data_IF_606400232786
#
_entry.id   IF_606400232786
#
_cell.length_a   1.000
_cell.length_b   1.000
_cell.length_c   1.000
_cell.angle_alpha   90.00
_cell.angle_beta   90.00
_cell.angle_gamma   90.00
#
_symmetry.space_group_name_H-M   'P 1'
#
loop_
_entity.id
_entity.type
_entity.pdbx_description
1 polymer ?
#
# COMPACT_ATOMS: atom_id res chain seq x y z
N UNK A 1 -21.30 7.57 5.81
CA UNK A 1 -20.32 7.48 5.13
C UNK A 1 -20.67 5.67 4.61
N UNK A 2 -20.69 5.43 3.74
CA UNK A 2 -21.09 4.03 2.99
C UNK A 2 -19.63 3.35 2.83
N UNK A 3 -19.78 2.54 3.96
CA UNK A 3 -18.23 1.77 4.37
C UNK A 3 -18.35 0.74 2.81
N UNK A 4 -17.37 1.35 1.76
CA UNK A 4 -16.61 0.71 0.69
C UNK A 4 -15.99 -0.34 1.12
N UNK A 5 -15.11 -1.55 1.26
CA UNK A 5 -14.31 -2.20 1.60
C UNK A 5 -13.20 -1.84 -0.04
N UNK A 6 -12.17 -1.73 0.90
CA UNK A 6 -10.95 -1.17 -0.64
C UNK A 6 -10.61 -2.68 -0.92
N UNK A 7 -10.97 -3.74 -0.44
CA UNK A 7 -10.75 -5.13 -0.88
C UNK A 7 -12.16 -4.93 -1.91
N UNK A 8 -13.03 -4.79 -1.92
CA UNK A 8 -14.39 -4.55 -2.91
C UNK A 8 -14.11 -3.24 -4.22
N UNK A 9 -13.37 -2.15 -4.01
CA UNK A 9 -13.02 -1.25 -5.03
C UNK A 9 -11.76 -2.13 -6.01
N UNK A 10 -10.26 -2.86 -5.04
CA UNK A 10 -9.52 -3.45 -5.83
C UNK A 10 -10.00 -4.42 -6.81
N UNK A 11 -11.05 -5.52 -6.05
CA UNK A 11 -11.59 -6.52 -7.41
C UNK A 11 -12.13 -5.74 -8.15
N UNK A 12 -12.77 -4.85 -8.06
CA UNK A 12 -13.63 -3.64 -9.22
C UNK A 12 -12.86 -3.00 -10.06
N UNK A 13 -11.49 -2.78 -9.60
CA UNK A 13 -10.37 -2.09 -10.26
C UNK A 13 -9.69 -3.36 -11.30
N UNK A 14 -10.02 -4.47 -10.85
CA UNK A 14 -9.26 -5.41 -11.95
C UNK A 14 -10.06 -5.85 -12.89
N UNK A 15 -11.36 -5.90 -12.86
CA UNK A 15 -12.72 -5.93 -13.56
C UNK A 15 -12.75 -5.36 -14.48
N UNK A 16 -12.22 -3.48 -14.39
CA UNK A 16 -12.50 -2.48 -15.46
C UNK A 16 -11.10 -2.58 -15.85
N UNK A 17 -9.81 -3.00 -15.96
CA UNK A 17 -8.85 -2.68 -16.47
C UNK A 17 -8.03 -4.06 -16.40
N UNK A 18 -7.21 -4.20 -17.42
CA UNK A 18 -6.83 -5.73 -17.87
C UNK A 18 -5.85 -5.77 -18.49
N UNK A 19 -4.51 -5.80 -18.54
CA UNK A 19 -3.88 -5.59 -17.03
C UNK A 19 -4.05 -4.52 -16.28
N UNK A 20 -4.85 -4.50 -14.78
CA UNK A 20 -4.58 -3.80 -14.41
C UNK A 20 -2.94 -3.35 -13.74
N UNK A 21 -2.82 -1.92 -13.91
CA UNK A 21 -1.47 -1.34 -13.52
C UNK A 21 -1.58 -1.31 -11.99
N UNK A 22 -1.07 -1.21 -11.06
CA UNK A 22 -0.69 -1.15 -9.43
C UNK A 22 0.47 -0.44 -9.49
N UNK A 23 0.72 1.14 -9.10
CA UNK A 23 1.89 1.67 -9.27
C UNK A 23 2.63 1.51 -7.74
N UNK A 24 4.04 1.06 -7.16
CA UNK A 24 4.61 1.28 -5.90
C UNK A 24 4.45 2.76 -5.49
N UNK A 25 4.15 3.29 -4.48
CA UNK A 25 4.21 4.40 -3.46
C UNK A 25 4.66 3.89 -1.90
N UNK A 26 5.89 4.59 -1.71
CA UNK A 26 6.32 4.52 -0.74
C UNK A 26 5.71 5.57 0.74
N UNK A 27 4.97 6.40 0.34
CA UNK A 27 4.86 7.66 1.20
C UNK A 27 3.56 8.11 0.60
N UNK A 28 2.68 9.01 1.21
CA UNK A 28 1.26 9.62 0.79
C UNK A 28 1.45 11.21 0.10
N UNK A 29 2.41 11.34 -0.36
CA UNK A 29 2.56 12.61 -1.85
C UNK A 29 2.57 11.35 -2.93
N UNK A 30 3.21 10.08 -2.92
CA UNK A 30 3.35 8.96 -4.63
C UNK A 30 2.36 8.54 -4.57
N UNK A 31 1.38 8.51 -3.48
CA UNK A 31 -0.76 8.45 -3.52
C UNK A 31 -1.12 8.98 -4.03
N UNK A 32 -0.98 10.32 -3.74
CA UNK A 32 -1.50 11.39 -4.36
C UNK A 32 -0.96 11.86 -5.94
N UNK A 33 0.10 11.79 -6.34
CA UNK A 33 0.47 11.74 -7.37
C UNK A 33 -0.32 10.34 -8.50
N UNK A 34 -0.02 9.36 -8.43
CA UNK A 34 -0.44 8.30 -8.43
C UNK A 34 -2.08 8.45 -8.53
N UNK A 35 -3.08 8.73 -8.07
CA UNK A 35 -4.20 8.91 -8.21
C UNK A 35 -4.59 10.18 -9.30
N UNK A 36 -3.88 11.14 -9.29
CA UNK A 36 -3.82 12.06 -9.93
C UNK A 36 -3.27 11.62 -11.73
N UNK A 37 -2.57 10.76 -11.58
CA UNK A 37 -1.74 10.70 -12.78
C UNK A 37 -2.85 9.23 -13.36
N UNK A 38 -4.01 8.79 -12.54
CA UNK A 38 -5.44 8.41 -13.43
C UNK A 38 -5.32 6.55 -13.26
N UNK A 39 -4.05 6.11 -11.76
CA UNK A 39 -3.82 4.87 -11.69
C UNK A 39 -5.34 4.69 -11.09
N UNK A 40 -5.73 3.33 -10.42
CA UNK A 40 -6.88 2.43 -9.97
C UNK A 40 -6.56 1.73 -8.96
N UNK A 41 -5.04 1.42 -9.06
CA UNK A 41 -4.68 1.06 -7.52
C UNK A 41 -3.16 1.13 -7.40
N UNK A 42 -2.72 1.24 -6.01
CA UNK A 42 -1.39 1.70 -5.82
C UNK A 42 -1.12 0.64 -4.76
N UNK A 43 0.54 0.45 -4.60
CA UNK A 43 1.32 -0.78 -4.14
C UNK A 43 2.09 -0.08 -2.77
N UNK A 44 2.08 -0.76 -1.84
CA UNK A 44 3.48 -0.12 -0.49
C UNK A 44 3.78 -1.47 -0.87
N UNK A 45 5.40 -1.56 -1.07
CA UNK A 45 6.31 -2.42 -0.95
C UNK A 45 7.19 -1.90 0.37
N UNK A 46 7.24 -3.63 0.98
CA UNK A 46 8.02 -4.05 2.50
C UNK A 46 9.98 -3.77 2.21
N UNK A 47 10.52 -3.44 1.18
CA UNK A 47 11.53 -3.39 0.96
C UNK A 47 11.63 -1.53 0.52
N UNK A 48 10.18 -1.13 0.14
CA UNK A 48 10.19 0.15 -0.12
C UNK A 48 10.19 0.75 1.65
N UNK A 49 8.73 0.24 2.05
CA UNK A 49 9.01 0.63 3.46
C UNK A 49 10.53 0.55 4.24
N UNK A 50 11.34 -0.40 4.54
CA UNK A 50 12.89 -0.70 4.72
C UNK A 50 13.54 0.51 4.13
N UNK A 51 13.78 0.51 3.01
CA UNK A 51 14.54 1.70 2.56
C UNK A 51 14.56 3.42 2.64
N UNK A 52 13.14 3.54 2.03
CA UNK A 52 12.05 4.88 1.84
C UNK A 52 11.85 5.52 3.34
N UNK A 53 11.76 4.63 4.42
CA UNK A 53 11.34 5.41 5.51
C UNK A 53 11.95 5.16 6.67
N UNK A 54 12.91 3.53 6.68
CA UNK A 54 13.73 3.55 7.54
C UNK A 54 15.27 3.60 7.37
N UNK A 55 15.83 3.89 6.14
CA UNK A 55 17.21 4.03 5.77
C UNK A 55 17.72 2.30 5.57
N UNK A 56 16.63 1.20 5.72
CA UNK A 56 17.42 -0.09 5.83
C UNK A 56 17.56 -0.65 5.16
N UNK A 57 18.43 -2.14 5.18
CA UNK A 57 18.10 -2.92 3.21
C UNK A 57 16.73 -3.80 3.66
N UNK A 58 16.35 -4.24 2.78
CA UNK A 58 15.51 -5.17 3.15
C UNK A 58 15.54 -6.82 3.24
N UNK A 59 15.85 -7.03 4.72
CA UNK A 59 16.42 -7.95 4.89
C UNK A 59 15.19 -8.69 6.31
N UNK A 60 14.20 -8.23 6.09
CA UNK A 60 13.02 -8.16 7.61
C UNK A 60 13.36 -7.61 8.54
N UNK A 61 13.65 -6.66 8.99
CA UNK A 61 14.22 -5.75 10.20
C UNK A 61 13.18 -4.73 10.37
N UNK A 62 11.93 -4.44 9.20
CA UNK A 62 10.74 -3.22 9.14
C UNK A 62 9.86 -4.59 10.44
N UNK A 63 9.71 -3.59 10.93
CA UNK A 63 8.03 -4.30 12.03
C UNK A 63 7.12 -4.20 11.45
N UNK A 64 5.97 -4.33 11.68
CA UNK A 64 4.35 -4.41 11.92
C UNK A 64 4.04 -2.89 11.90
N UNK A 65 4.68 -2.21 12.62
CA UNK A 65 4.17 -0.60 12.93
C UNK A 65 4.83 -0.28 12.15
N UNK A 66 6.30 -0.02 11.27
CA UNK A 66 6.60 0.47 10.75
C UNK A 66 5.56 0.68 9.33
N UNK A 67 5.24 -1.01 8.94
CA UNK A 67 4.09 -0.78 7.64
C UNK A 67 2.91 -0.34 8.11
N UNK A 68 2.45 -0.44 9.48
CA UNK A 68 1.21 0.32 9.74
C UNK A 68 1.38 2.05 9.59
N UNK A 69 2.48 2.01 10.18
CA UNK A 69 2.43 3.81 9.89
C UNK A 69 2.79 3.99 8.64
N UNK A 70 2.84 4.05 7.52
CA UNK A 70 3.01 4.29 6.00
C UNK A 70 1.67 3.88 5.30
N UNK A 71 1.17 2.85 5.77
CA UNK A 71 -0.57 2.72 5.51
C UNK A 71 -1.27 3.95 5.84
N UNK A 72 -1.39 3.88 7.44
CA UNK A 72 -1.85 5.43 7.61
C UNK A 72 -1.57 6.15 6.98
N UNK A 73 -0.32 6.94 6.94
CA UNK A 73 -0.41 8.20 6.03
C UNK A 73 -0.74 8.03 5.02
N UNK A 74 -1.08 6.90 4.13
CA UNK A 74 -1.60 6.57 2.96
C UNK A 74 -2.60 6.83 2.53
N UNK A 75 -3.21 5.75 3.32
CA UNK A 75 -5.01 5.54 3.26
C UNK A 75 -5.59 6.97 4.02
N UNK A 76 -5.01 7.58 4.52
CA UNK A 76 -5.59 9.23 5.21
C UNK A 76 -5.69 9.87 4.45
N UNK A 77 -4.85 9.70 3.25
CA UNK A 77 -4.94 11.25 1.60
C UNK A 77 -5.64 10.43 0.71
N UNK A 78 -5.41 9.24 0.28
CA UNK A 78 -5.23 8.75 -0.96
C UNK A 78 -6.76 7.25 -1.01
N UNK A 79 -7.86 7.44 -1.69
CA UNK A 79 -9.26 6.59 -2.10
C UNK A 79 -8.81 5.93 -2.83
N UNK A 80 -7.69 5.51 -2.96
CA UNK A 80 -7.48 4.22 -4.40
C UNK A 80 -7.12 2.84 -3.25
N UNK A 81 -7.71 1.84 -3.37
CA UNK A 81 -6.93 0.91 -2.98
C UNK A 81 -5.79 0.51 -2.98
N UNK A 82 -5.20 0.35 -1.54
CA UNK A 82 -3.69 0.36 -1.61
C UNK A 82 -3.27 -1.36 -1.35
N UNK A 83 -2.87 -2.36 -2.29
CA UNK A 83 -2.06 -3.65 -1.91
C UNK A 83 -0.63 -3.15 -1.12
N UNK A 84 -0.63 -3.99 -0.12
CA UNK A 84 0.18 -4.13 1.08
C UNK A 84 1.02 -5.62 0.72
N UNK A 85 2.76 -5.71 0.91
CA UNK A 85 3.40 -6.10 1.10
C UNK A 85 3.69 -6.17 2.79
N UNK A 86 3.33 -7.41 2.94
CA UNK A 86 3.08 -7.75 4.48
C UNK A 86 4.22 -9.07 5.15
N UNK A 87 5.19 -9.36 4.12
CA UNK A 87 6.26 -10.02 4.24
C UNK A 87 5.50 -11.34 4.82
N UNK A 88 6.18 -12.34 5.33
CA UNK A 88 5.45 -13.38 6.09
C UNK A 88 4.75 -13.20 7.42
N UNK A 89 4.04 -12.40 7.49
CA UNK A 89 2.80 -12.00 8.73
C UNK A 89 3.75 -11.30 9.90
N UNK A 90 5.08 -11.08 10.35
CA UNK A 90 5.08 -10.33 10.81
C UNK A 90 5.30 -10.88 12.85
N UNK A 91 5.38 -12.78 12.13
CA UNK A 91 5.01 -13.59 13.87
C UNK A 91 3.81 -14.12 13.87
N UNK A 92 4.13 -15.15 14.34
CA UNK A 92 2.80 -15.63 15.13
C UNK A 92 1.65 -15.26 15.57
N UNK A 93 1.56 -13.72 16.28
CA UNK A 93 1.02 -13.59 16.72
C UNK A 93 0.78 -11.99 16.32
N UNK A 94 0.78 -11.63 15.31
CA UNK A 94 0.61 -10.60 14.52
C UNK A 94 -0.93 -10.20 14.59
N UNK A 95 -1.83 -11.38 14.25
CA UNK A 95 -3.62 -10.90 14.02
C UNK A 95 -4.01 -12.33 15.30
#
# INVERSE_FOLDING_TARGET
>A
MSLHSPGKAFRAALTKENPLQIVGTINANHALLAQRAGYQAIYLSGGGVAAGSLGLPDLGISTLDDVLTDIRRITDVCSLPLLVDADIGFGSSAF
#
